data_IF_508538445931
#
_entry.id   IF_508538445931
#
_cell.length_a   1.000
_cell.length_b   1.000
_cell.length_c   1.000
_cell.angle_alpha   90.00
_cell.angle_beta   90.00
_cell.angle_gamma   90.00
#
_symmetry.space_group_name_H-M   'P 1'
#
loop_
_entity.id
_entity.type
_entity.pdbx_description
1 polymer ?
#
# COMPACT_ATOMS: atom_id res chain seq x y z
N UNK A 1 -0.21 16.97 4.07
CA UNK A 1 0.33 15.57 3.13
C UNK A 1 -0.72 14.38 3.15
N UNK A 2 -0.62 14.56 1.92
CA UNK A 2 -1.77 13.31 1.02
C UNK A 2 -0.97 12.06 1.15
N UNK A 3 -1.82 11.16 1.71
CA UNK A 3 -1.40 9.91 1.86
C UNK A 3 -0.33 9.30 0.97
N UNK A 4 -1.07 9.62 -0.38
CA UNK A 4 -0.48 9.13 -1.37
C UNK A 4 1.00 9.45 -1.58
N UNK A 5 1.14 10.81 -1.58
CA UNK A 5 2.65 11.16 -1.10
C UNK A 5 3.56 10.79 -0.31
N UNK A 6 3.00 10.42 1.09
CA UNK A 6 3.43 9.60 2.41
C UNK A 6 3.99 8.02 1.33
N UNK A 7 2.84 7.33 0.91
CA UNK A 7 2.94 6.39 0.35
C UNK A 7 4.14 6.51 -0.57
N UNK A 8 4.27 7.30 -1.58
CA UNK A 8 5.39 6.99 -2.39
C UNK A 8 6.49 7.31 -1.98
N UNK A 9 7.07 8.35 -0.74
CA UNK A 9 7.82 8.71 -0.09
C UNK A 9 8.34 7.00 0.57
N UNK A 10 7.57 6.91 0.93
CA UNK A 10 8.30 5.48 1.95
C UNK A 10 8.24 4.09 0.82
N UNK A 11 7.67 3.87 0.12
CA UNK A 11 8.20 3.07 -1.37
C UNK A 11 9.33 3.11 -1.71
N UNK A 12 9.57 4.54 -2.29
CA UNK A 12 10.99 5.07 -2.81
C UNK A 12 12.00 4.72 -1.42
N UNK A 13 11.84 4.73 -0.14
CA UNK A 13 12.65 4.77 0.70
C UNK A 13 12.73 3.18 1.09
N UNK A 14 12.32 2.79 0.92
CA UNK A 14 11.74 1.30 1.46
C UNK A 14 11.31 0.22 1.14
N UNK A 15 11.98 -0.97 0.77
CA UNK A 15 11.53 -2.44 0.09
C UNK A 15 10.31 -2.68 0.81
N UNK A 16 9.35 -2.25 2.34
CA UNK A 16 8.39 -2.64 2.81
C UNK A 16 7.72 -1.54 3.67
N UNK A 17 6.47 -1.16 3.54
CA UNK A 17 5.71 -0.31 3.84
C UNK A 17 4.55 -0.61 4.47
N UNK A 18 4.04 -0.01 5.48
CA UNK A 18 2.88 -0.62 6.37
C UNK A 18 1.55 0.13 6.15
N UNK A 19 0.65 0.09 5.65
CA UNK A 19 -0.49 0.92 5.65
C UNK A 19 -1.70 0.16 6.81
N UNK A 20 -2.44 1.12 7.29
CA UNK A 20 -4.11 0.78 7.90
C UNK A 20 -5.13 1.19 7.10
N UNK A 21 -5.38 0.21 6.85
CA UNK A 21 -7.13 0.41 5.70
C UNK A 21 -8.68 -0.54 6.55
N UNK A 22 -8.50 0.25 6.73
CA UNK A 22 -10.46 0.50 7.77
C UNK A 22 -10.07 -0.53 8.82
N UNK A 23 -9.37 0.11 9.43
CA UNK A 23 -8.19 0.00 11.11
C UNK A 23 -7.81 -1.48 11.11
N UNK A 24 -7.18 -2.24 9.31
CA UNK A 24 -6.78 -3.52 9.13
C UNK A 24 -5.59 -3.06 8.79
N UNK A 25 -4.09 -3.56 9.00
CA UNK A 25 -2.95 -3.38 8.91
C UNK A 25 -2.73 -4.31 7.57
N UNK A 26 -2.18 -3.54 6.54
CA UNK A 26 -1.35 -4.05 5.56
C UNK A 26 0.07 -3.70 5.22
N UNK A 27 0.84 -4.73 4.81
CA UNK A 27 2.07 -4.76 4.64
C UNK A 27 2.32 -5.03 3.09
N UNK A 28 2.70 -4.03 2.48
CA UNK A 28 3.08 -3.51 0.91
C UNK A 28 4.86 -3.99 0.93
N UNK A 29 5.13 -4.72 -0.20
CA UNK A 29 6.14 -5.35 -0.30
C UNK A 29 6.61 -4.79 -1.75
N UNK A 30 7.81 -4.39 -1.79
CA UNK A 30 8.62 -3.74 -3.40
C UNK A 30 8.70 -4.96 -4.15
N UNK A 31 8.76 -5.54 -4.98
CA UNK A 31 8.96 -6.99 -5.78
C UNK A 31 9.53 -6.61 -7.19
N UNK A 32 10.93 -6.49 -7.20
CA UNK A 32 11.24 -6.16 -8.67
C UNK A 32 10.30 -5.40 -10.11
N UNK A 33 9.77 -4.24 -9.84
CA UNK A 33 8.82 -3.30 -10.10
C UNK A 33 7.34 -3.50 -9.90
N UNK A 34 7.37 -4.58 -9.10
CA UNK A 34 5.62 -4.98 -8.66
C UNK A 34 5.53 -4.95 -7.57
N UNK A 35 4.25 -4.89 -6.70
CA UNK A 35 4.23 -4.32 -5.51
C UNK A 35 3.35 -5.84 -5.00
N UNK A 36 3.88 -6.51 -3.99
CA UNK A 36 2.91 -7.33 -2.92
C UNK A 36 1.98 -6.72 -1.82
N UNK A 37 0.66 -6.71 -1.86
CA UNK A 37 -0.38 -6.58 -0.54
C UNK A 37 -0.31 -8.00 0.20
N UNK A 38 0.12 -7.70 1.77
CA UNK A 38 -0.12 -8.74 2.24
C UNK A 38 -1.38 -8.27 3.70
N UNK A 39 -2.24 -8.70 4.08
CA UNK A 39 -3.33 -8.49 5.17
C UNK A 39 -2.86 -9.22 6.16
N UNK A 40 -3.43 -8.01 7.36
CA UNK A 40 -3.05 -9.71 8.55
C UNK A 40 -3.56 -11.19 8.23
N UNK A 41 -4.55 -11.22 7.65
CA UNK A 41 -4.94 -12.69 7.48
C UNK A 41 -4.10 -13.67 6.73
N UNK A 42 -3.24 -13.24 5.60
CA UNK A 42 -1.83 -13.75 4.92
C UNK A 42 -3.00 -13.81 3.58
N UNK A 43 -3.94 -13.22 3.32
CA UNK A 43 -4.32 -12.87 2.49
C UNK A 43 -3.61 -11.77 1.43
N UNK A 44 -3.02 -12.39 0.01
CA UNK A 44 -2.12 -11.50 -0.93
C UNK A 44 -2.93 -11.14 -1.99
N UNK A 45 -2.66 -9.74 -2.34
CA UNK A 45 -3.00 -8.79 -3.87
C UNK A 45 -1.32 -8.62 -4.27
N UNK A 46 -1.30 -8.60 -5.65
CA UNK A 46 -0.28 -8.69 -6.56
C UNK A 46 -0.64 -7.38 -7.62
N UNK A 47 0.05 -6.37 -7.81
CA UNK A 47 0.20 -4.92 -8.42
C UNK A 47 1.13 -4.96 -9.25
N UNK A 48 0.99 -5.00 -10.12
CA UNK A 48 2.04 -4.88 -11.78
C UNK A 48 3.08 -3.66 -11.48
N UNK A 49 2.39 -2.35 -10.80
CA UNK A 49 2.77 -1.05 -10.87
C UNK A 49 2.20 -0.42 -9.81
N UNK A 50 3.54 0.84 -9.40
CA UNK A 50 2.86 1.83 -8.29
C UNK A 50 1.54 2.54 -8.96
N UNK A 51 1.12 2.57 -10.10
CA UNK A 51 0.03 3.14 -10.26
C UNK A 51 -1.35 2.65 -10.33
N UNK A 52 -1.22 1.12 -10.59
CA UNK A 52 -1.98 0.19 -10.37
C UNK A 52 -2.57 -0.06 -9.12
N UNK A 53 -1.19 -0.16 -8.05
CA UNK A 53 -1.05 0.14 -6.36
C UNK A 53 -2.02 1.41 -6.11
N UNK A 54 -1.79 2.27 -6.17
CA UNK A 54 -2.35 3.94 -6.26
C UNK A 54 -4.12 3.64 -6.45
N UNK A 55 -4.37 3.16 -7.60
CA UNK A 55 -5.73 3.03 -8.39
C UNK A 55 -6.04 2.30 -7.56
N UNK A 56 -5.66 1.33 -7.06
CA UNK A 56 -6.72 -0.18 -6.03
C UNK A 56 -7.01 0.58 -4.88
N UNK A 57 -6.18 1.38 -4.48
CA UNK A 57 -6.77 1.63 -2.96
C UNK A 57 -7.15 3.15 -2.80
N UNK A 58 -7.38 4.09 -4.05
CA UNK A 58 -7.99 4.71 -4.37
C UNK A 58 -9.55 4.41 -4.68
N UNK A 59 -9.78 3.24 -5.39
CA UNK A 59 -10.89 2.16 -5.56
C UNK A 59 -11.61 1.70 -4.80
N UNK A 60 -10.89 1.49 -3.42
CA UNK A 60 -11.30 0.54 -2.31
C UNK A 60 -11.77 1.58 -1.29
N UNK A 61 -11.28 2.31 -1.37
CA UNK A 61 -11.72 3.66 -0.56
C UNK A 61 -12.64 4.90 -0.47
N UNK A 62 -13.72 4.33 0.07
CA UNK A 62 -14.81 5.68 0.69
C UNK A 62 -14.38 6.11 2.18
N UNK A 63 -13.20 5.45 2.69
CA UNK A 63 -12.90 5.37 4.02
C UNK A 63 -11.20 6.14 4.26
N UNK A 64 -10.72 6.64 5.07
CA UNK A 64 -9.55 6.81 5.32
C UNK A 64 -8.29 5.81 5.16
N UNK A 65 -7.20 5.72 4.43
CA UNK A 65 -5.80 5.32 4.35
C UNK A 65 -5.29 6.07 5.18
N UNK A 66 -4.15 5.61 5.68
CA UNK A 66 -3.29 5.84 7.18
C UNK A 66 -2.01 5.14 6.69
N UNK A 67 -0.93 5.94 6.16
CA UNK A 67 0.66 5.35 6.26
C UNK A 67 1.00 5.45 7.75
N UNK A 68 1.61 3.40 7.75
CA UNK A 68 1.51 3.64 9.55
C UNK A 68 3.03 3.61 9.46
N UNK A 69 4.24 2.77 9.00
CA UNK A 69 5.58 3.21 8.90
C UNK A 69 5.84 1.70 7.78
#
# INVERSE_FOLDING_TARGET
MDWIEQLQEHLQASATVQLSIDGQIWTVEQQNGSYRFTNRLGRQEHFRSEEELISALQSWYENPVTVVL
#
